data_IF_951086288746
#
_entry.id   IF_951086288746
#
_cell.length_a   1.000
_cell.length_b   1.000
_cell.length_c   1.000
_cell.angle_alpha   90.00
_cell.angle_beta   90.00
_cell.angle_gamma   90.00
#
_symmetry.space_group_name_H-M   'P 1'
#
loop_
_entity.id
_entity.type
_entity.pdbx_description
1 polymer ?
#
# COMPACT_ATOMS: atom_id res chain seq x y z
N UNK A 1 -9.28 61.05 20.96
CA UNK A 1 -8.60 60.59 19.11
C UNK A 1 -7.87 59.77 19.67
N UNK A 2 -7.62 58.61 19.53
CA UNK A 2 -7.88 58.21 18.36
C UNK A 2 -8.02 56.65 18.30
N UNK A 3 -9.00 55.60 17.85
CA UNK A 3 -8.95 54.74 17.86
C UNK A 3 -8.02 54.24 16.57
N UNK A 4 -7.52 52.69 16.94
CA UNK A 4 -6.66 51.74 16.28
C UNK A 4 -6.70 50.88 16.30
N UNK A 5 -7.68 50.42 14.83
CA UNK A 5 -8.79 49.24 14.50
C UNK A 5 -7.66 47.80 14.15
N UNK A 6 -8.44 46.68 14.68
CA UNK A 6 -7.66 45.72 14.29
C UNK A 6 -7.46 45.61 13.01
N UNK A 7 -6.91 44.63 11.77
CA UNK A 7 -6.26 44.80 10.94
C UNK A 7 -6.30 43.08 10.90
N UNK A 8 -7.73 42.93 10.44
CA UNK A 8 -8.18 41.73 9.77
C UNK A 8 -7.26 41.72 8.45
N UNK A 9 -5.95 40.79 8.14
CA UNK A 9 -5.64 40.14 6.97
C UNK A 9 -6.85 39.08 6.42
N UNK A 10 -7.44 39.60 4.89
CA UNK A 10 -8.62 38.90 4.57
C UNK A 10 -8.00 37.63 4.56
N UNK A 11 -8.48 36.05 4.91
CA UNK A 11 -8.40 34.96 4.29
C UNK A 11 -8.56 34.55 2.41
N UNK A 12 -6.93 35.12 1.94
CA UNK A 12 -7.50 34.58 0.42
C UNK A 12 -7.49 33.55 0.05
N UNK A 13 -8.74 33.05 -0.27
CA UNK A 13 -8.71 31.80 -1.45
C UNK A 13 -9.04 30.64 -0.51
N UNK A 14 -10.33 30.09 0.02
CA UNK A 14 -11.22 29.32 -0.19
C UNK A 14 -11.38 28.60 -1.96
N UNK A 15 -10.56 28.20 -2.32
CA UNK A 15 -10.74 27.69 -4.19
C UNK A 15 -12.00 27.20 -4.02
N UNK A 16 -12.95 27.87 -4.67
CA UNK A 16 -14.39 26.96 -5.44
C UNK A 16 -14.09 26.21 -5.83
N UNK A 17 -14.68 24.77 -5.10
CA UNK A 17 -14.92 23.83 -5.78
C UNK A 17 -14.98 23.45 -6.78
N UNK A 18 -14.21 22.84 -7.95
CA UNK A 18 -14.54 22.49 -9.61
C UNK A 18 -15.88 22.13 -9.34
N UNK A 19 -16.76 21.91 -9.63
CA UNK A 19 -17.88 21.13 -9.82
C UNK A 19 -17.41 19.97 -10.50
N UNK A 20 -17.34 18.94 -9.66
CA UNK A 20 -16.58 17.25 -10.19
C UNK A 20 -15.66 17.01 -9.23
N UNK A 21 -14.75 17.20 -8.45
CA UNK A 21 -13.76 17.21 -7.58
C UNK A 21 -14.46 16.52 -6.07
N UNK A 22 -14.99 14.88 -6.28
CA UNK A 22 -15.32 14.19 -5.30
C UNK A 22 -14.58 13.87 -4.00
N UNK A 23 -14.54 14.39 -2.91
CA UNK A 23 -13.35 13.49 -2.06
C UNK A 23 -14.34 12.70 -1.22
N UNK A 24 -13.05 12.12 -0.15
CA UNK A 24 -13.62 10.65 0.54
C UNK A 24 -12.66 10.77 1.45
N UNK A 25 -13.62 10.21 2.79
CA UNK A 25 -13.21 10.06 3.59
C UNK A 25 -11.88 8.95 4.05
N UNK A 26 -10.57 8.64 4.14
CA UNK A 26 -9.87 8.03 4.13
C UNK A 26 -10.30 7.09 4.98
N UNK A 27 -10.70 7.09 6.15
CA UNK A 27 -10.96 6.19 7.07
C UNK A 27 -12.42 5.35 6.67
N UNK A 28 -13.22 6.13 5.66
CA UNK A 28 -14.37 5.66 5.03
C UNK A 28 -14.35 4.95 3.43
N UNK A 29 -13.37 5.00 3.07
CA UNK A 29 -13.62 4.92 1.76
C UNK A 29 -13.49 3.24 1.21
N UNK A 30 -14.32 3.13 0.58
CA UNK A 30 -14.71 1.42 -0.02
C UNK A 30 -14.97 0.55 0.92
N UNK A 31 -15.67 1.29 2.59
CA UNK A 31 -16.57 0.85 3.49
C UNK A 31 -17.90 0.31 2.49
N UNK A 32 -18.92 -0.51 3.21
CA UNK A 32 -19.89 -0.81 2.86
C UNK A 32 -20.74 0.37 2.07
N UNK A 33 -21.38 0.57 1.05
CA UNK A 33 -21.82 1.77 0.28
C UNK A 33 -21.12 3.50 -0.20
N UNK A 34 -20.10 2.90 0.08
CA UNK A 34 -19.28 4.05 -0.44
C UNK A 34 -17.89 4.27 -0.87
N UNK A 35 -17.81 4.78 -2.81
CA UNK A 35 -18.84 5.59 -2.99
C UNK A 35 -20.17 5.34 -3.36
N UNK A 36 -20.41 3.91 -3.93
CA UNK A 36 -21.66 3.37 -3.63
C UNK A 36 -21.57 1.46 -3.70
N UNK A 37 -22.89 1.31 -3.28
CA UNK A 37 -22.66 -0.48 -3.28
C UNK A 37 -21.95 -1.02 -4.46
N UNK A 38 -20.94 -1.74 -4.55
CA UNK A 38 -20.08 -2.52 -5.61
C UNK A 38 -20.69 -3.75 -6.33
N UNK A 39 -21.31 -4.36 -6.79
CA UNK A 39 -22.16 -4.81 -7.62
C UNK A 39 -21.59 -5.53 -8.95
N UNK A 40 -21.80 -7.18 -8.81
CA UNK A 40 -21.19 -8.26 -10.14
C UNK A 40 -19.91 -8.50 -9.86
N UNK A 41 -19.27 -9.11 -11.21
CA UNK A 41 -17.30 -9.30 -11.36
C UNK A 41 -16.70 -7.90 -10.50
N UNK A 42 -15.41 -8.71 -10.25
CA UNK A 42 -13.84 -7.55 -10.11
C UNK A 42 -14.05 -6.93 -10.79
N UNK A 43 -14.52 -7.31 -12.07
CA UNK A 43 -14.39 -5.99 -13.31
C UNK A 43 -15.33 -5.24 -13.20
N UNK A 44 -16.55 -5.59 -13.14
CA UNK A 44 -17.57 -4.48 -12.94
C UNK A 44 -17.55 -3.76 -11.73
N UNK A 45 -17.11 -4.16 -10.23
CA UNK A 45 -17.10 -3.40 -9.16
C UNK A 45 -15.57 -2.68 -9.74
N UNK A 46 -14.78 -2.75 -10.09
CA UNK A 46 -13.55 -2.27 -10.34
C UNK A 46 -13.99 -0.98 -11.39
N UNK A 47 -14.53 -1.68 -12.41
CA UNK A 47 -15.15 -0.32 -13.43
C UNK A 47 -15.84 0.75 -12.62
N UNK A 48 -16.90 0.32 -11.98
CA UNK A 48 -18.11 1.29 -10.98
C UNK A 48 -17.22 1.93 -9.93
N UNK A 49 -15.94 1.57 -9.39
CA UNK A 49 -15.32 2.41 -8.46
C UNK A 49 -14.64 3.35 -9.31
N UNK A 50 -14.26 3.46 -10.43
CA UNK A 50 -13.06 4.15 -11.34
C UNK A 50 -14.32 5.61 -11.97
N UNK A 51 -15.12 5.19 -12.02
CA UNK A 51 -16.49 6.26 -12.44
C UNK A 51 -16.53 7.32 -11.05
N UNK A 52 -15.86 7.24 -10.09
CA UNK A 52 -16.20 8.38 -9.51
C UNK A 52 -14.91 8.74 -9.03
N UNK A 53 -13.40 8.35 -9.73
CA UNK A 53 -12.59 8.81 -9.44
C UNK A 53 -12.33 10.42 -10.24
N UNK A 54 -11.04 11.21 -10.15
CA UNK A 54 -10.92 12.08 -11.13
C UNK A 54 -9.59 11.59 -12.58
N UNK A 55 -10.19 11.93 -13.85
CA UNK A 55 -9.36 11.24 -14.57
C UNK A 55 -7.96 12.22 -14.70
N UNK A 56 -6.60 10.97 -14.68
CA UNK A 56 -5.54 12.23 -14.53
C UNK A 56 -4.69 12.40 -16.09
N UNK A 57 -4.54 13.53 -16.54
CA UNK A 57 -4.11 13.81 -18.26
C UNK A 57 -2.73 13.22 -17.99
N UNK A 58 -2.23 11.74 -18.80
CA UNK A 58 -1.04 11.19 -18.87
C UNK A 58 -0.42 12.04 -20.33
N UNK A 59 0.72 13.08 -20.03
CA UNK A 59 1.62 13.38 -21.29
C UNK A 59 2.18 12.44 -22.06
N UNK A 60 2.29 11.20 -21.67
CA UNK A 60 2.99 10.03 -22.73
C UNK A 60 2.23 8.86 -22.29
N UNK A 61 1.82 8.63 -23.88
CA UNK A 61 1.11 6.99 -24.19
C UNK A 61 0.11 6.18 -23.21
N UNK A 62 -0.78 5.84 -23.48
CA UNK A 62 -1.70 4.34 -23.13
C UNK A 62 -1.59 3.85 -21.91
N UNK A 63 -1.19 4.91 -20.51
CA UNK A 63 -1.82 4.46 -19.40
C UNK A 63 -2.77 5.30 -18.85
N UNK A 64 -3.89 4.45 -18.77
CA UNK A 64 -5.31 5.55 -18.14
C UNK A 64 -4.84 5.49 -16.48
N UNK A 65 -4.65 6.77 -16.38
CA UNK A 65 -4.57 7.12 -14.74
C UNK A 65 -5.86 7.57 -14.41
N UNK A 66 -6.04 7.57 -12.55
CA UNK A 66 -7.02 7.94 -11.85
C UNK A 66 -6.71 8.14 -10.94
N UNK A 67 -7.43 8.69 -9.87
CA UNK A 67 -6.89 9.35 -8.65
C UNK A 67 -8.43 9.88 -7.68
N UNK A 68 -8.45 9.99 -6.48
CA UNK A 68 -9.10 9.63 -5.30
C UNK A 68 -8.69 10.54 -4.63
N UNK A 69 -9.10 11.90 -4.21
CA UNK A 69 -9.02 12.66 -3.16
C UNK A 69 -9.53 11.68 -1.80
N UNK A 70 -8.88 11.92 -0.62
CA UNK A 70 -9.11 11.06 0.51
C UNK A 70 -8.95 12.13 1.44
N UNK A 71 -9.70 12.63 2.13
CA UNK A 71 -9.64 13.42 3.75
C UNK A 71 -9.49 12.88 4.57
N UNK A 72 -8.43 13.36 5.28
CA UNK A 72 -7.76 12.59 6.64
C UNK A 72 -8.48 13.29 7.69
N UNK A 73 -9.21 12.49 8.63
CA UNK A 73 -9.83 13.68 10.25
C UNK A 73 -8.90 13.87 11.07
N UNK A 74 -8.25 15.53 10.92
CA UNK A 74 -7.32 15.86 11.52
C UNK A 74 -7.26 17.28 11.37
N UNK A 75 -6.67 17.74 12.75
CA UNK A 75 -6.55 19.40 12.49
C UNK A 75 -5.04 20.10 12.61
N UNK A 76 -4.59 20.42 11.15
CA UNK A 76 -5.28 21.11 10.18
C UNK A 76 -5.63 19.85 9.28
N UNK A 77 -6.99 20.15 7.97
CA UNK A 77 -7.07 19.32 7.58
C UNK A 77 -6.14 18.89 6.15
N UNK A 78 -5.99 17.43 6.31
CA UNK A 78 -4.92 17.14 5.53
C UNK A 78 -5.82 16.10 4.39
N UNK A 79 -5.21 16.18 2.91
CA UNK A 79 -6.16 15.47 1.92
C UNK A 79 -4.84 14.55 1.75
N UNK A 80 -4.52 13.16 0.97
CA UNK A 80 -3.81 12.71 0.40
C UNK A 80 -4.49 12.18 -0.77
N UNK A 81 -4.03 11.62 -2.19
CA UNK A 81 -4.23 10.99 -3.52
C UNK A 81 -4.04 9.64 -3.71
N UNK A 82 -4.69 9.05 -3.58
CA UNK A 82 -4.70 7.48 -4.23
C UNK A 82 -4.87 7.36 -5.64
N UNK A 83 -3.94 6.58 -6.43
CA UNK A 83 -3.69 7.13 -7.78
C UNK A 83 -4.29 5.35 -8.29
N UNK A 84 -4.76 5.32 -9.33
CA UNK A 84 -5.23 3.85 -9.77
C UNK A 84 -4.52 3.76 -11.74
N UNK A 85 -3.78 3.01 -12.05
CA UNK A 85 -2.93 3.10 -12.62
C UNK A 85 -3.32 1.82 -13.75
N UNK A 86 -3.93 1.65 -14.88
CA UNK A 86 -4.05 0.45 -15.77
C UNK A 86 -3.09 0.36 -16.77
N UNK A 87 -2.15 -0.96 -16.72
CA UNK A 87 -0.60 -1.27 -17.08
C UNK A 87 -1.59 -2.16 -18.32
N UNK A 88 -1.28 -2.47 -19.33
CA UNK A 88 -1.56 -3.13 -20.78
C UNK A 88 -0.84 -4.08 -20.46
N UNK A 89 -0.73 -5.61 -20.28
CA UNK A 89 0.26 -6.09 -20.06
C UNK A 89 0.77 -6.53 -21.91
N UNK A 90 0.67 -6.65 -22.80
CA UNK A 90 1.17 -7.10 -23.57
C UNK A 90 1.95 -5.69 -24.41
N UNK A 91 2.03 -4.03 -23.74
CA UNK A 91 2.33 -3.11 -24.32
C UNK A 91 3.78 -2.84 -23.38
N UNK A 92 3.33 -3.66 -21.69
CA UNK A 92 4.32 -3.62 -20.73
C UNK A 92 5.52 -3.94 -21.00
N UNK A 93 6.91 -3.85 -20.67
CA UNK A 93 7.85 -4.45 -20.79
C UNK A 93 8.39 -5.60 -20.03
N UNK A 94 7.27 -5.83 -19.33
CA UNK A 94 7.15 -7.37 -18.60
C UNK A 94 5.78 -8.34 -19.08
N UNK A 95 5.67 -9.16 -19.45
CA UNK A 95 4.25 -9.42 -20.04
C UNK A 95 4.02 -10.44 -19.01
N UNK A 96 4.95 -11.17 -17.87
CA UNK A 96 4.64 -11.58 -16.90
C UNK A 96 4.44 -11.81 -15.62
N UNK A 97 3.23 -11.47 -14.54
CA UNK A 97 4.00 -11.10 -13.39
C UNK A 97 4.85 -12.08 -12.65
N UNK A 98 5.62 -11.28 -12.06
CA UNK A 98 7.19 -12.04 -11.84
C UNK A 98 6.47 -12.42 -10.02
N UNK A 99 5.58 -11.45 -9.49
CA UNK A 99 5.46 -12.15 -8.46
C UNK A 99 4.29 -13.09 -8.30
N UNK A 100 3.53 -13.36 -9.24
CA UNK A 100 2.70 -14.51 -9.36
C UNK A 100 4.38 -16.00 -9.69
N UNK A 101 4.76 -16.00 -10.21
CA UNK A 101 5.85 -16.72 -10.82
C UNK A 101 6.45 -17.43 -8.85
N UNK A 102 6.78 -16.23 -7.98
CA UNK A 102 7.48 -16.32 -6.84
C UNK A 102 6.54 -17.18 -5.92
N UNK A 103 5.43 -16.67 -5.76
CA UNK A 103 4.41 -17.23 -5.04
C UNK A 103 3.70 -18.74 -5.18
N UNK A 104 4.09 -18.97 -6.39
CA UNK A 104 3.57 -20.58 -7.48
C UNK A 104 2.35 -20.36 -7.87
N UNK A 105 1.84 -18.66 -8.23
CA UNK A 105 1.06 -18.76 -8.98
C UNK A 105 1.29 -18.74 -10.42
N UNK A 106 1.39 -19.61 -11.41
CA UNK A 106 1.83 -20.30 -12.41
C UNK A 106 0.97 -19.84 -13.31
N UNK A 107 -0.21 -20.36 -12.69
CA UNK A 107 -1.75 -20.18 -14.16
C UNK A 107 -2.25 -18.79 -14.09
N UNK A 108 -1.58 -17.80 -13.13
CA UNK A 108 -1.93 -16.89 -13.21
C UNK A 108 -1.21 -15.51 -13.72
N UNK A 109 -0.23 -16.10 -13.88
CA UNK A 109 0.88 -15.40 -14.53
C UNK A 109 0.59 -14.19 -16.08
N UNK A 110 -0.05 -14.74 -17.06
CA UNK A 110 -0.77 -14.14 -17.85
C UNK A 110 -2.01 -13.48 -17.81
N UNK A 111 -2.10 -11.98 -17.49
CA UNK A 111 -3.32 -11.37 -17.20
C UNK A 111 -3.72 -10.30 -18.22
N UNK A 112 -4.09 -9.88 -19.24
CA UNK A 112 -4.31 -9.26 -20.40
C UNK A 112 -3.78 -7.35 -19.48
N UNK A 113 -4.17 -7.15 -18.24
CA UNK A 113 -4.21 -5.98 -17.25
C UNK A 113 -3.42 -6.58 -16.12
N UNK A 114 -2.81 -4.99 -15.89
CA UNK A 114 -2.70 -4.99 -14.37
C UNK A 114 -3.14 -3.51 -13.49
N UNK A 115 -3.62 -4.00 -12.80
CA UNK A 115 -4.27 -2.16 -11.94
C UNK A 115 -3.13 -2.16 -10.83
N UNK A 116 -2.68 -1.25 -10.50
CA UNK A 116 -1.84 -0.15 -9.59
C UNK A 116 -2.51 0.44 -8.83
N UNK A 117 -2.52 0.14 -7.65
CA UNK A 117 -2.76 1.00 -6.57
C UNK A 117 -1.52 1.89 -5.90
N UNK A 118 -1.60 3.10 -5.74
CA UNK A 118 -0.30 3.75 -5.21
C UNK A 118 -0.59 4.85 -4.58
N UNK A 119 -0.50 4.99 -3.37
CA UNK A 119 -0.72 6.52 -2.05
C UNK A 119 1.46 6.66 -2.60
N UNK A 120 1.80 7.71 -3.34
CA UNK A 120 2.97 8.19 -3.39
C UNK A 120 3.35 9.08 -2.06
N UNK A 121 4.84 8.88 -1.55
CA UNK A 121 4.99 10.02 -0.67
C UNK A 121 4.61 11.47 -0.84
N UNK A 122 4.91 11.70 -1.90
CA UNK A 122 5.09 13.24 -2.79
C UNK A 122 4.10 13.19 -3.94
N UNK A 123 2.93 14.17 -4.12
CA UNK A 123 1.57 13.98 -4.54
C UNK A 123 2.38 14.31 -6.64
N UNK A 124 2.81 13.76 -6.99
CA UNK A 124 3.37 14.10 -8.02
C UNK A 124 3.26 12.79 -9.40
N UNK A 125 1.96 13.08 -10.30
CA UNK A 125 2.03 11.71 -11.48
C UNK A 125 3.28 11.44 -11.84
N UNK A 126 4.28 12.18 -12.39
CA UNK A 126 5.19 11.44 -12.99
C UNK A 126 6.24 10.40 -12.05
N UNK A 127 6.09 10.82 -10.68
CA UNK A 127 6.35 9.61 -9.58
C UNK A 127 5.74 8.22 -9.93
N UNK A 128 4.43 8.46 -9.58
CA UNK A 128 3.35 7.34 -9.87
C UNK A 128 3.38 6.19 -11.32
N UNK A 129 4.07 6.92 -12.27
CA UNK A 129 4.14 6.22 -13.27
C UNK A 129 5.55 5.86 -12.94
N UNK A 130 6.74 6.41 -12.57
CA UNK A 130 7.62 6.02 -12.71
C UNK A 130 7.69 4.60 -11.73
N UNK A 131 7.20 4.61 -10.49
CA UNK A 131 6.91 3.48 -9.31
C UNK A 131 6.64 2.37 -10.35
N UNK A 132 5.26 2.80 -11.13
CA UNK A 132 4.34 1.49 -11.62
C UNK A 132 5.25 0.62 -13.03
N UNK A 133 6.20 1.87 -13.60
CA UNK A 133 6.69 1.09 -14.70
C UNK A 133 8.18 0.61 -14.56
N UNK A 134 8.37 0.94 -13.35
CA UNK A 134 9.98 0.09 -12.41
C UNK A 134 9.24 -1.22 -11.06
N UNK A 135 7.97 -1.36 -11.07
CA UNK A 135 7.59 -2.20 -10.43
C UNK A 135 8.33 -3.63 -10.72
N UNK A 136 8.06 -4.29 -11.83
CA UNK A 136 8.88 -5.32 -12.18
C UNK A 136 10.22 -5.35 -12.60
N UNK A 137 11.02 -3.88 -12.86
CA UNK A 137 12.27 -3.84 -12.45
C UNK A 137 13.18 -4.36 -11.59
N UNK A 138 12.46 -3.52 -10.03
CA UNK A 138 13.37 -3.72 -8.74
C UNK A 138 13.80 -5.41 -8.35
N UNK A 139 13.11 -6.41 -9.20
CA UNK A 139 13.97 -7.94 -8.62
C UNK A 139 15.06 -8.10 -9.69
N UNK A 140 15.22 -7.19 -10.70
CA UNK A 140 16.33 -7.55 -12.03
C UNK A 140 17.45 -7.45 -11.00
N UNK A 141 17.69 -6.58 -10.11
CA UNK A 141 19.27 -5.62 -10.05
C UNK A 141 19.63 -6.29 -8.69
N UNK A 142 20.69 -6.81 -9.02
CA UNK A 142 21.52 -6.98 -8.30
C UNK A 142 21.98 -5.82 -7.52
N UNK A 143 22.19 -6.15 -6.35
CA UNK A 143 22.67 -4.27 -5.87
C UNK A 143 24.45 -4.36 -5.87
N UNK A 144 24.45 -3.73 -7.45
CA UNK A 144 25.90 -3.87 -7.95
C UNK A 144 26.36 -1.74 -7.05
N UNK A 145 27.07 -2.23 -6.05
CA UNK A 145 27.98 -0.93 -5.23
C UNK A 145 28.22 0.24 -6.69
N UNK A 146 27.46 1.25 -6.66
CA UNK A 146 27.63 1.87 -7.80
C UNK A 146 26.30 2.83 -8.46
N UNK A 147 25.23 1.81 -8.56
CA UNK A 147 23.87 2.55 -9.14
C UNK A 147 23.07 3.00 -8.18
N UNK A 148 23.07 4.53 -8.05
CA UNK A 148 21.92 5.63 -7.43
C UNK A 148 21.07 4.15 -7.54
N UNK A 149 20.65 3.44 -6.45
CA UNK A 149 19.03 2.55 -6.06
C UNK A 149 18.23 3.59 -6.07
N UNK A 150 17.37 4.30 -7.23
CA UNK A 150 16.27 4.83 -7.15
C UNK A 150 15.30 4.93 -5.98
N UNK A 151 15.23 5.54 -5.25
CA UNK A 151 14.90 5.31 -3.93
C UNK A 151 14.10 4.82 -3.74
N UNK A 152 13.53 3.34 -3.18
CA UNK A 152 12.26 2.81 -4.07
C UNK A 152 11.11 3.28 -2.47
N UNK A 153 12.04 3.98 -1.73
CA UNK A 153 10.53 4.88 -0.45
C UNK A 153 10.34 5.82 -0.93
N UNK A 154 9.43 5.84 -1.98
CA UNK A 154 8.83 6.72 -2.75
C UNK A 154 7.61 6.45 -3.08
N UNK A 155 6.71 5.62 -2.21
CA UNK A 155 5.69 5.79 -2.07
C UNK A 155 5.35 4.62 -0.80
N UNK A 156 3.80 5.27 -0.07
CA UNK A 156 3.39 5.01 1.06
C UNK A 156 2.67 3.35 1.11
N UNK A 157 1.98 2.88 -0.63
CA UNK A 157 1.02 2.17 -0.27
C UNK A 157 1.58 1.66 -1.57
N UNK A 158 1.69 0.39 -2.28
CA UNK A 158 1.93 0.01 -3.73
C UNK A 158 1.19 -1.40 -3.76
N UNK A 159 -0.13 -1.37 -4.17
CA UNK A 159 -0.33 -2.55 -4.67
C UNK A 159 -0.75 -2.91 -6.37
N UNK A 160 -0.59 -4.31 -6.64
CA UNK A 160 -1.44 -4.43 -7.88
C UNK A 160 -2.21 -5.62 -8.33
N UNK A 161 -3.05 -5.25 -8.49
CA UNK A 161 -3.99 -6.00 -9.08
C UNK A 161 -4.24 -6.89 -10.61
N UNK A 162 -4.60 -8.29 -10.79
CA UNK A 162 -4.97 -8.41 -12.33
C UNK A 162 -6.01 -8.26 -12.57
N UNK A 163 -6.27 -8.43 -14.12
CA UNK A 163 -8.05 -8.55 -14.34
C UNK A 163 -8.76 -9.75 -13.97
N UNK A 164 -7.93 -10.30 -13.42
CA UNK A 164 -8.96 -11.93 -13.19
C UNK A 164 -9.17 -12.07 -11.46
N UNK A 165 -8.85 -11.01 -11.06
CA UNK A 165 -8.86 -10.92 -9.12
C UNK A 165 -7.77 -11.57 -8.37
N UNK A 166 -6.76 -11.61 -8.54
CA UNK A 166 -5.17 -12.14 -7.82
C UNK A 166 -4.71 -10.77 -7.93
N UNK A 167 -3.79 -10.89 -6.75
CA UNK A 167 -3.35 -9.55 -6.34
C UNK A 167 -1.75 -9.91 -5.50
N UNK A 168 -1.12 -8.63 -5.75
CA UNK A 168 0.24 -8.32 -4.52
C UNK A 168 0.03 -7.28 -4.33
N UNK A 169 0.19 -7.18 -2.74
CA UNK A 169 0.48 -6.27 -1.96
C UNK A 169 2.79 -5.89 -1.68
N UNK A 170 3.02 -4.82 -2.64
CA UNK A 170 4.25 -4.63 -2.74
C UNK A 170 5.20 -3.91 -1.87
N UNK A 171 4.05 -2.72 -1.44
CA UNK A 171 4.69 -1.63 -0.27
C UNK A 171 3.71 -1.11 0.49
N UNK A 172 4.51 -1.24 2.09
CA UNK A 172 3.50 -0.55 3.00
C UNK A 172 4.67 0.20 3.89
N UNK A 173 4.25 1.76 4.04
CA UNK A 173 5.39 2.57 4.54
C UNK A 173 4.95 3.64 5.44
N UNK A 174 4.49 3.04 6.44
CA UNK A 174 3.93 4.20 7.34
C UNK A 174 4.91 5.28 7.86
N UNK A 175 5.28 5.79 9.29
CA UNK A 175 5.68 6.70 9.70
C UNK A 175 7.06 6.64 9.29
N UNK A 176 7.40 5.82 9.58
CA UNK A 176 9.05 5.05 9.68
C UNK A 176 9.47 4.86 7.86
N UNK A 177 8.48 4.90 7.35
CA UNK A 177 8.92 4.94 5.77
C UNK A 177 8.63 6.23 5.03
N UNK A 178 8.76 6.93 6.01
CA UNK A 178 8.36 8.51 5.49
C UNK A 178 7.49 8.88 5.36
N UNK A 179 6.12 8.65 5.71
CA UNK A 179 4.64 8.82 6.01
C UNK A 179 4.49 10.31 6.94
N UNK A 180 4.20 11.46 6.50
CA UNK A 180 3.91 12.86 8.02
C UNK A 180 2.77 12.26 8.76
N UNK A 181 1.84 11.81 7.46
CA UNK A 181 0.26 11.59 8.60
C UNK A 181 -0.31 10.28 8.56
N UNK A 182 0.59 9.33 7.85
CA UNK A 182 -0.52 7.98 7.98
C UNK A 182 0.35 6.70 8.49
N UNK A 183 -0.25 6.09 9.53
CA UNK A 183 0.64 5.04 9.88
C UNK A 183 0.26 3.47 9.15
N UNK A 184 1.22 2.39 8.97
CA UNK A 184 1.23 1.51 8.67
C UNK A 184 0.10 1.08 8.58
N UNK A 185 -0.63 0.93 9.51
CA UNK A 185 -1.66 0.31 10.29
C UNK A 185 -3.20 0.91 9.31
N UNK A 186 -3.31 2.19 9.34
CA UNK A 186 -4.38 3.03 8.34
C UNK A 186 -4.19 2.34 6.81
N UNK A 187 -2.76 2.68 6.42
CA UNK A 187 -2.93 2.15 5.14
C UNK A 187 -3.38 0.63 4.46
N UNK A 188 -2.82 0.10 5.85
CA UNK A 188 -3.47 -1.59 5.30
C UNK A 188 -5.03 -1.40 5.78
N UNK A 189 -5.50 -0.83 6.46
CA UNK A 189 -6.96 -0.85 6.53
C UNK A 189 -7.90 -0.35 5.58
N UNK A 190 -6.85 0.72 4.72
CA UNK A 190 -7.72 1.25 3.56
C UNK A 190 -7.37 -0.13 2.76
N UNK A 191 -6.21 -0.49 2.50
CA UNK A 191 -5.43 -1.84 1.07
C UNK A 191 -6.67 -2.50 1.70
N UNK A 192 -7.41 -3.88 2.65
CA UNK A 192 -7.89 -4.56 2.88
C UNK A 192 -9.72 -4.10 2.65
N UNK A 193 -10.20 -2.49 2.85
CA UNK A 193 -11.35 -2.42 2.42
C UNK A 193 -11.45 -2.19 0.79
N UNK A 194 -10.38 -1.76 0.20
CA UNK A 194 -10.06 -1.87 -1.01
C UNK A 194 -10.55 -3.26 -1.87
N UNK A 195 -9.48 -4.15 -1.15
CA UNK A 195 -9.59 -5.33 -1.57
C UNK A 195 -10.94 -6.13 -1.19
N UNK A 196 -11.65 -6.17 -0.11
CA UNK A 196 -12.89 -6.34 0.02
C UNK A 196 -14.20 -5.99 -0.62
N UNK A 197 -14.03 -4.94 -1.19
CA UNK A 197 -15.02 -4.19 -2.15
C UNK A 197 -15.14 -4.63 -3.25
N UNK A 198 -13.67 -5.06 -3.88
CA UNK A 198 -13.69 -5.52 -5.04
C UNK A 198 -13.61 -6.63 -5.09
N UNK A 199 -13.53 -7.33 -3.93
CA UNK A 199 -14.07 -8.63 -3.70
C UNK A 199 -12.41 -9.31 -5.05
N UNK A 200 -11.43 -9.02 -4.32
CA UNK A 200 -10.15 -9.71 -4.64
C UNK A 200 -9.79 -11.19 -4.09
N UNK A 201 -10.08 -11.93 -5.32
CA UNK A 201 -9.76 -13.68 -4.96
C UNK A 201 -9.22 -13.94 -3.91
N UNK A 202 -7.52 -13.38 -4.53
CA UNK A 202 -6.38 -13.98 -3.41
C UNK A 202 -5.37 -12.69 -3.48
N UNK A 203 -4.62 -12.34 -2.12
CA UNK A 203 -3.45 -11.58 -1.96
C UNK A 203 -2.54 -11.94 -1.91
N UNK A 204 -1.51 -12.19 -2.11
CA UNK A 204 0.17 -12.14 -1.97
C UNK A 204 0.68 -10.86 -0.89
N UNK A 205 1.62 -10.93 -0.24
CA UNK A 205 2.44 -10.07 0.14
C UNK A 205 4.26 -10.96 0.51
N UNK A 206 5.12 -10.21 0.30
CA UNK A 206 6.37 -10.52 0.38
C UNK A 206 6.54 -9.55 2.15
N UNK A 207 6.98 -10.42 2.59
CA UNK A 207 7.06 -9.20 4.32
C UNK A 207 8.75 -9.54 3.91
N UNK A 208 8.84 -8.18 3.78
CA UNK A 208 10.61 -8.10 4.05
C UNK A 208 10.29 -6.25 4.74
N UNK A 209 9.48 -6.07 5.38
CA UNK A 209 9.86 -5.23 6.22
C UNK A 209 10.75 -5.40 7.37
N UNK A 210 11.43 -4.07 7.60
CA UNK A 210 12.41 -4.02 8.36
C UNK A 210 12.20 -3.53 9.92
N UNK A 211 10.95 -2.88 9.60
CA UNK A 211 10.42 -2.05 11.27
C UNK A 211 10.65 -2.66 12.27
N UNK A 212 11.44 -2.18 13.42
CA UNK A 212 11.50 -2.43 14.65
C UNK A 212 12.43 -3.58 14.66
N UNK A 213 13.46 -3.82 13.80
CA UNK A 213 14.34 -4.80 13.36
C UNK A 213 13.78 -6.58 14.27
N UNK A 214 14.08 -7.31 14.34
CA UNK A 214 13.73 -9.13 14.22
C UNK A 214 13.22 -9.16 15.47
N UNK A 215 13.97 -8.17 16.28
CA UNK A 215 12.98 -8.41 18.23
C UNK A 215 11.94 -7.85 18.23
N UNK A 216 11.11 -6.54 17.12
CA UNK A 216 9.86 -6.53 17.60
C UNK A 216 9.10 -7.04 16.65
N UNK A 217 9.42 -8.35 15.85
CA UNK A 217 8.64 -9.09 14.72
C UNK A 217 8.38 -10.64 15.65
N UNK A 218 9.52 -10.55 16.50
CA UNK A 218 9.44 -11.72 17.41
C UNK A 218 8.28 -11.33 18.90
N UNK A 219 8.25 -10.30 19.15
CA UNK A 219 7.79 -9.95 20.42
C UNK A 219 6.06 -10.13 19.86
N UNK A 220 5.96 -9.40 18.81
CA UNK A 220 4.46 -9.56 17.88
C UNK A 220 4.26 -11.03 17.77
N UNK A 221 5.10 -12.03 17.37
CA UNK A 221 4.63 -13.00 17.06
C UNK A 221 4.48 -13.93 18.44
N UNK A 222 5.33 -13.68 19.37
CA UNK A 222 4.97 -13.85 20.71
C UNK A 222 3.54 -13.63 21.57
N UNK A 223 3.45 -12.38 21.54
CA UNK A 223 1.96 -11.46 22.30
C UNK A 223 1.03 -12.07 21.42
N UNK A 224 0.97 -12.13 19.84
CA UNK A 224 -0.36 -12.22 19.28
C UNK A 224 -0.07 -13.97 18.01
N UNK A 225 0.62 -14.46 18.95
CA UNK A 225 0.19 -15.57 17.65
C UNK A 225 0.58 -16.10 16.51
N UNK A 226 0.38 -14.68 15.80
CA UNK A 226 0.47 -14.28 14.52
C UNK A 226 1.45 -13.95 13.68
N UNK A 227 1.74 -13.81 12.80
CA UNK A 227 2.49 -13.20 11.66
C UNK A 227 2.21 -11.49 12.00
N UNK A 228 3.10 -10.77 11.17
CA UNK A 228 2.87 -8.89 11.17
C UNK A 228 1.70 -8.68 10.82
N UNK A 229 0.79 -9.51 9.35
CA UNK A 229 0.24 -9.27 8.79
C UNK A 229 -1.16 -9.85 9.13
N UNK A 230 -1.30 -10.78 10.20
CA UNK A 230 -2.29 -11.88 10.62
C UNK A 230 -3.57 -11.26 10.85
N UNK A 231 -3.73 -10.19 11.24
CA UNK A 231 -4.69 -8.88 11.60
C UNK A 231 -5.80 -8.88 10.54
N UNK A 232 -4.82 -8.71 9.27
CA UNK A 232 -5.79 -8.66 8.01
C UNK A 232 -6.10 -9.77 6.81
N UNK A 233 -5.94 -11.08 7.72
CA UNK A 233 -5.47 -12.40 7.48
C UNK A 233 -4.99 -13.42 6.65
N UNK A 234 -3.63 -12.64 6.33
CA UNK A 234 -2.24 -12.70 5.65
C UNK A 234 -1.99 -13.99 6.48
N UNK A 235 -1.83 -15.18 6.05
CA UNK A 235 -1.47 -16.57 6.77
C UNK A 235 0.00 -16.77 5.39
N UNK A 236 0.50 -17.67 5.82
CA UNK A 236 1.81 -18.58 5.67
C UNK A 236 1.26 -19.24 3.80
N UNK A 237 1.99 -18.26 3.05
CA UNK A 237 1.68 -18.46 1.70
C UNK A 237 2.41 -20.27 1.21
N UNK A 238 3.81 -19.27 1.16
CA UNK A 238 5.10 -20.31 0.20
C UNK A 238 6.30 -20.04 0.85
N UNK A 239 6.91 -20.95 1.87
CA UNK A 239 8.16 -20.57 2.25
C UNK A 239 9.52 -20.44 1.47
N UNK A 240 10.14 -19.35 1.21
CA UNK A 240 11.48 -19.33 0.73
C UNK A 240 12.33 -20.83 1.56
N UNK A 241 13.77 -20.98 0.66
CA UNK A 241 14.64 -21.94 1.04
C UNK A 241 13.73 -23.14 1.85
N UNK A 242 12.97 -23.59 1.07
CA UNK A 242 12.67 -24.86 1.71
C UNK A 242 12.08 -24.86 3.04
N UNK A 243 11.31 -23.47 3.40
CA UNK A 243 10.60 -23.67 4.78
C UNK A 243 9.03 -24.42 4.26
N UNK A 244 8.70 -25.39 4.60
CA UNK A 244 7.33 -25.69 5.08
C UNK A 244 6.32 -24.90 5.84
N UNK A 245 5.14 -25.68 5.24
CA UNK A 245 3.85 -24.60 6.24
C UNK A 245 4.33 -25.31 7.89
N UNK A 246 4.52 -26.97 7.69
CA UNK A 246 4.48 -28.09 8.91
C UNK A 246 5.95 -26.91 10.07
N UNK A 247 6.57 -26.31 8.71
CA UNK A 247 7.57 -25.83 10.03
C UNK A 247 7.54 -24.71 10.44
N UNK A 248 7.10 -23.39 9.72
CA UNK A 248 6.56 -22.19 9.84
C UNK A 248 5.39 -22.52 11.14
N UNK A 249 4.33 -23.14 11.10
CA UNK A 249 3.76 -23.59 11.84
C UNK A 249 4.10 -24.23 13.25
N UNK A 250 5.27 -24.74 13.46
CA UNK A 250 5.67 -24.87 14.61
C UNK A 250 6.47 -24.41 15.09
N UNK A 251 7.46 -23.53 14.51
CA UNK A 251 8.04 -21.73 14.84
C UNK A 251 6.83 -20.93 15.51
N UNK A 252 5.65 -20.93 15.18
CA UNK A 252 4.61 -19.99 15.56
C UNK A 252 4.59 -20.09 17.12
N UNK A 253 4.39 -21.72 16.54
CA UNK A 253 3.87 -22.21 18.12
C UNK A 253 4.77 -22.22 18.99
N UNK A 254 6.00 -22.47 18.86
CA UNK A 254 7.25 -22.31 20.03
C UNK A 254 7.67 -20.87 20.00
N UNK A 255 7.45 -19.39 19.42
CA UNK A 255 7.40 -18.64 19.63
C UNK A 255 6.81 -18.09 20.65
N UNK A 256 5.05 -18.33 20.62
CA UNK A 256 3.82 -18.16 20.99
C UNK A 256 4.00 -18.92 22.72
N UNK A 257 4.93 -19.87 22.43
CA UNK A 257 5.38 -20.42 23.74
C UNK A 257 6.32 -20.17 24.77
N UNK A 258 7.60 -18.85 24.27
CA UNK A 258 8.37 -18.55 25.02
C UNK A 258 7.78 -17.51 26.21
N UNK A 259 8.19 -17.27 26.73
CA UNK A 259 8.13 -16.64 27.93
C UNK A 259 8.72 -14.75 27.71
N UNK A 260 7.90 -14.03 27.52
CA UNK A 260 8.14 -12.75 26.84
C UNK A 260 9.74 -12.07 27.78
N UNK A 261 9.80 -12.29 28.63
CA UNK A 261 11.13 -12.11 29.61
C UNK A 261 12.73 -12.17 28.98
N UNK A 262 12.70 -13.51 28.26
CA UNK A 262 13.55 -14.14 27.83
C UNK A 262 13.62 -12.64 26.60
N UNK A 263 13.01 -12.02 25.94
CA UNK A 263 12.82 -11.46 24.35
C UNK A 263 13.35 -9.69 25.35
N UNK A 264 12.79 -9.44 26.75
CA UNK A 264 12.89 -8.50 27.47
C UNK A 264 14.54 -7.97 27.64
N UNK A 265 15.61 -8.56 27.75
CA UNK A 265 16.84 -8.09 27.76
C UNK A 265 17.44 -7.47 26.36
N UNK A 266 16.93 -7.57 25.57
CA UNK A 266 17.46 -7.87 24.19
C UNK A 266 17.23 -6.61 23.29
N UNK A 267 15.31 -6.12 23.69
CA UNK A 267 15.19 -4.93 23.59
C UNK A 267 14.97 -3.79 24.36
N UNK A 268 15.81 -4.23 25.67
CA UNK A 268 16.24 -2.95 26.97
C UNK A 268 17.80 -2.60 25.87
N UNK A 269 18.22 -3.39 25.47
CA UNK A 269 19.57 -3.28 25.38
C UNK A 269 19.82 -3.01 23.87
N UNK A 270 18.95 -2.72 23.03
CA UNK A 270 18.54 -1.93 21.88
C UNK A 270 18.06 -1.02 21.40
N UNK A 271 17.15 -0.32 22.80
CA UNK A 271 16.85 0.99 23.04
C UNK A 271 18.13 1.89 23.45
N UNK A 272 19.27 1.44 24.24
CA UNK A 272 19.83 1.88 25.39
C UNK A 272 20.99 2.84 23.94
N UNK A 273 21.24 1.42 22.95
CA UNK A 273 22.02 1.96 21.85
C UNK A 273 21.35 2.62 20.30
N UNK A 274 19.93 3.44 20.39
CA UNK A 274 19.75 4.65 19.86
C UNK A 274 19.27 6.10 20.34
N UNK A 275 20.10 6.52 21.53
CA UNK A 275 20.22 7.73 22.14
C UNK A 275 21.92 8.18 21.69
#
# INVERSE_FOLDING_TARGET
>A
MLIMARLCIPFEGARKRKRGEQSFGFDSFCDTGNPTPLTGSFQDKLKALLMFAHPEAVEQGELQCHSFQLELHRHPPTSVRLFVLEEDAETSTCRRCRYCVSVGWGHHIICSKRIHFVLPTKDTLSEVQNICLHANAEWSKKPTAGSKLVNTNRCLLHGVLHSNGFGHLLRINGFEGGSHFLSGHQIMDLWDRICTALQVRKMSVIDASTKGKMELRLVHGVAYGEPWFGRWGYRFGQGSYGVTEQMYQRSVDALHALPLRLLLPRLAASVVKSQ
#
